data_IF_626429119011
#
_entry.id   IF_626429119011
#
_cell.length_a   1.000
_cell.length_b   1.000
_cell.length_c   1.000
_cell.angle_alpha   90.00
_cell.angle_beta   90.00
_cell.angle_gamma   90.00
#
_symmetry.space_group_name_H-M   'P 1'
#
loop_
_entity.id
_entity.type
_entity.pdbx_description
1 polymer ?
#
# COMPACT_ATOMS: atom_id res chain seq x y z
N UNK A 1 43.43 -22.04 29.29
CA UNK A 1 42.03 -21.18 29.91
C UNK A 1 41.84 -20.18 29.12
N UNK A 2 42.76 -19.08 28.55
CA UNK A 2 42.14 -18.12 28.64
C UNK A 2 41.72 -18.21 27.25
N UNK A 3 41.63 -19.04 25.98
CA UNK A 3 41.53 -18.46 24.44
C UNK A 3 40.05 -19.34 24.58
N UNK A 4 39.85 -20.26 25.64
CA UNK A 4 38.53 -20.85 26.22
C UNK A 4 37.47 -19.61 26.18
N UNK A 5 37.56 -18.39 26.90
CA UNK A 5 36.96 -17.74 27.29
C UNK A 5 36.47 -16.53 26.70
N UNK A 6 37.66 -16.76 25.76
CA UNK A 6 37.43 -15.37 24.50
C UNK A 6 36.66 -16.28 23.21
N UNK A 7 36.80 -17.13 23.29
CA UNK A 7 35.58 -18.37 22.26
C UNK A 7 34.16 -18.19 23.04
N UNK A 8 34.04 -18.46 23.98
CA UNK A 8 32.39 -18.44 25.07
C UNK A 8 32.09 -16.47 24.81
N UNK A 9 32.85 -15.77 25.27
CA UNK A 9 32.13 -14.36 25.20
C UNK A 9 32.56 -13.55 23.85
N UNK A 10 32.83 -14.46 22.05
CA UNK A 10 32.46 -14.30 21.21
C UNK A 10 31.08 -14.76 20.53
N UNK A 11 30.86 -15.92 21.39
CA UNK A 11 29.23 -16.33 20.90
C UNK A 11 28.31 -15.67 21.36
N UNK A 12 28.56 -15.77 22.85
CA UNK A 12 27.51 -14.79 23.72
C UNK A 12 27.46 -13.59 22.79
N UNK A 13 28.03 -12.63 22.61
CA UNK A 13 28.07 -11.44 21.97
C UNK A 13 27.33 -11.47 20.54
N UNK A 14 27.66 -12.65 19.41
CA UNK A 14 26.82 -12.73 18.48
C UNK A 14 25.21 -12.94 18.66
N UNK A 15 25.16 -13.67 19.53
CA UNK A 15 23.56 -13.93 19.66
C UNK A 15 22.54 -12.55 20.36
N UNK A 16 23.27 -11.85 21.18
CA UNK A 16 22.89 -10.41 21.56
C UNK A 16 22.67 -9.68 20.58
N UNK A 17 23.27 -9.64 19.19
CA UNK A 17 23.09 -8.89 18.02
C UNK A 17 22.18 -9.21 17.48
N UNK A 18 21.58 -10.89 17.33
CA UNK A 18 20.75 -11.42 16.22
C UNK A 18 19.39 -11.10 16.55
N UNK A 19 19.15 -10.55 18.23
CA UNK A 19 17.99 -10.14 18.76
C UNK A 19 17.30 -8.72 18.24
N UNK A 20 18.27 -8.18 17.93
CA UNK A 20 17.63 -6.79 17.81
C UNK A 20 17.99 -6.37 16.17
N UNK A 21 18.23 -7.16 15.57
CA UNK A 21 18.05 -7.31 14.08
C UNK A 21 16.39 -7.81 13.14
N UNK A 22 16.05 -8.59 14.26
CA UNK A 22 14.72 -9.26 13.82
C UNK A 22 13.61 -8.42 14.27
N UNK A 23 13.29 -7.47 13.16
CA UNK A 23 12.30 -6.45 13.50
C UNK A 23 11.58 -7.50 12.59
N UNK A 24 10.31 -8.21 13.04
CA UNK A 24 9.22 -9.00 12.53
C UNK A 24 8.62 -7.59 11.95
N UNK A 25 8.22 -7.23 11.02
CA UNK A 25 8.00 -6.27 10.08
C UNK A 25 5.97 -6.65 10.24
N UNK A 26 5.03 -5.98 10.57
CA UNK A 26 4.17 -6.22 10.27
C UNK A 26 3.76 -5.96 8.64
N UNK A 27 3.68 -8.12 7.88
CA UNK A 27 3.16 -7.69 7.17
C UNK A 27 2.07 -7.30 6.89
N UNK A 28 1.38 -6.12 6.69
CA UNK A 28 0.48 -5.47 6.28
C UNK A 28 0.05 -6.13 4.78
N UNK A 29 -1.07 -7.58 4.69
CA UNK A 29 -1.31 -7.93 3.67
C UNK A 29 -2.55 -6.65 2.83
N UNK A 30 -1.65 -5.63 2.61
CA UNK A 30 -2.24 -4.72 1.47
C UNK A 30 -1.88 -5.51 0.26
N UNK A 31 -2.84 -5.80 -0.53
CA UNK A 31 -2.84 -6.16 -1.60
C UNK A 31 -1.55 -5.48 -2.95
N UNK A 32 -0.43 -6.06 -3.12
CA UNK A 32 0.83 -5.90 -3.11
C UNK A 32 1.43 -5.17 -4.40
N UNK A 33 -0.85 -5.11 -5.26
CA UNK A 33 -0.38 -5.19 -6.87
C UNK A 33 -0.49 -3.15 -6.82
N UNK A 34 0.24 -2.41 -7.64
CA UNK A 34 -0.34 -1.21 -7.38
C UNK A 34 -1.35 -1.12 -8.71
N UNK A 35 -2.08 -0.39 -7.91
CA UNK A 35 -3.58 0.49 -9.09
C UNK A 35 -3.49 1.58 -8.73
N UNK A 36 -3.81 2.23 -10.31
CA UNK A 36 -3.61 3.39 -10.73
C UNK A 36 -5.14 3.68 -10.91
N UNK A 37 -5.63 4.73 -10.80
CA UNK A 37 -6.83 4.98 -10.82
C UNK A 37 -6.69 6.53 -11.31
N UNK A 38 -7.68 6.93 -12.16
CA UNK A 38 -7.78 8.47 -12.97
C UNK A 38 -8.86 8.36 -12.86
N UNK A 39 -9.63 9.73 -12.44
CA UNK A 39 -10.49 10.60 -12.49
C UNK A 39 -10.97 11.67 -13.41
N UNK A 40 -11.80 11.32 -14.29
CA UNK A 40 -12.10 12.31 -15.36
C UNK A 40 -13.59 12.77 -15.29
N UNK A 41 -14.09 13.79 -15.65
CA UNK A 41 -15.77 14.33 -15.81
C UNK A 41 -15.79 14.32 -17.11
N UNK A 42 -17.24 14.07 -17.75
CA UNK A 42 -17.32 14.73 -18.74
C UNK A 42 -19.17 15.41 -18.94
N UNK A 43 -19.36 16.85 -19.06
CA UNK A 43 -18.05 17.82 -19.57
C UNK A 43 -16.45 17.87 -18.94
N UNK A 44 -15.40 18.09 -19.26
CA UNK A 44 -13.95 18.11 -18.41
C UNK A 44 -14.03 19.90 -18.81
N UNK A 45 -14.08 20.74 -18.42
CA UNK A 45 -14.31 21.00 -16.49
C UNK A 45 -15.68 20.47 -16.81
N UNK A 46 -15.74 19.83 -15.16
CA UNK A 46 -17.50 19.89 -14.33
C UNK A 46 -18.49 21.25 -14.40
N UNK A 47 -19.26 20.72 -15.23
CA UNK A 47 -20.26 21.92 -15.25
C UNK A 47 -21.14 22.02 -14.67
N UNK A 48 -22.33 22.98 -14.48
CA UNK A 48 -23.27 22.92 -13.85
C UNK A 48 -24.21 21.88 -14.97
N UNK A 49 -25.01 21.05 -14.06
CA UNK A 49 -26.16 20.05 -14.51
C UNK A 49 -25.45 18.90 -14.98
N UNK A 50 -25.75 17.96 -15.55
CA UNK A 50 -25.37 16.35 -15.63
C UNK A 50 -24.32 16.43 -15.94
N UNK A 51 -23.34 15.70 -14.85
CA UNK A 51 -21.97 15.45 -15.19
C UNK A 51 -21.88 14.13 -14.87
N UNK A 52 -20.99 13.51 -15.91
CA UNK A 52 -20.85 12.03 -16.02
C UNK A 52 -19.35 11.97 -15.50
N UNK A 53 -19.03 11.05 -14.70
CA UNK A 53 -17.96 10.95 -13.70
C UNK A 53 -17.24 9.30 -14.46
N UNK A 54 -16.13 9.80 -14.98
CA UNK A 54 -15.57 8.53 -15.37
C UNK A 54 -14.07 8.09 -14.39
N UNK A 55 -14.00 6.98 -14.57
CA UNK A 55 -12.74 5.68 -13.69
C UNK A 55 -12.23 5.00 -14.51
N UNK A 56 -10.46 5.43 -14.68
CA UNK A 56 -9.84 4.19 -15.21
C UNK A 56 -9.19 4.09 -14.33
N UNK A 57 -8.95 2.65 -14.34
CA UNK A 57 -8.54 1.43 -13.66
C UNK A 57 -7.27 0.76 -14.07
N UNK A 58 -6.42 0.82 -14.40
CA UNK A 58 -5.13 -0.26 -15.11
C UNK A 58 -4.20 -0.52 -13.66
N UNK A 59 -3.37 -1.65 -13.93
CA UNK A 59 -2.35 -2.04 -13.42
C UNK A 59 -1.28 -1.40 -13.18
N UNK A 60 0.07 -1.80 -12.67
CA UNK A 60 1.35 -0.85 -12.88
C UNK A 60 1.51 -0.52 -14.23
N UNK A 61 1.40 -1.44 -15.01
CA UNK A 61 2.18 -1.36 -16.61
C UNK A 61 0.88 -0.58 -17.58
N UNK A 62 -0.21 -0.31 -16.77
CA UNK A 62 -1.39 0.57 -17.31
C UNK A 62 -2.23 -0.29 -18.46
N UNK A 63 -2.11 -1.67 -18.03
CA UNK A 63 -3.15 -2.19 -18.27
C UNK A 63 -4.32 -1.85 -17.85
N UNK A 64 -5.55 -2.38 -18.61
CA UNK A 64 -6.83 -2.14 -17.66
C UNK A 64 -7.06 -3.65 -16.77
N UNK A 65 -7.74 -3.38 -15.78
CA UNK A 65 -7.90 -4.41 -15.26
C UNK A 65 -9.26 -5.03 -15.14
N UNK A 66 -9.17 -6.54 -15.22
CA UNK A 66 -10.65 -7.29 -15.92
C UNK A 66 -11.16 -7.76 -14.19
N UNK A 67 -12.28 -7.53 -14.21
CA UNK A 67 -13.25 -8.35 -12.96
C UNK A 67 -12.89 -7.90 -11.43
N UNK A 68 -12.33 -6.42 -11.86
CA UNK A 68 -12.30 -5.63 -10.84
C UNK A 68 -13.91 -5.64 -10.08
N UNK A 69 -13.73 -5.43 -8.78
CA UNK A 69 -15.02 -4.97 -7.67
C UNK A 69 -14.41 -3.58 -7.73
N UNK A 70 -15.87 -3.13 -7.82
CA UNK A 70 -15.57 -1.57 -7.82
C UNK A 70 -16.14 -1.06 -6.92
N UNK A 71 -16.37 -0.29 -5.95
CA UNK A 71 -17.37 0.48 -5.01
C UNK A 71 -16.93 1.55 -5.09
N UNK A 72 -17.97 2.80 -4.96
CA UNK A 72 -18.21 4.12 -5.38
C UNK A 72 -18.96 4.69 -4.54
N UNK A 73 -18.30 5.25 -3.53
CA UNK A 73 -19.34 6.16 -2.74
C UNK A 73 -18.85 7.57 -3.44
N UNK A 74 -19.77 8.65 -2.82
CA UNK A 74 -19.86 9.88 -3.17
C UNK A 74 -20.50 10.64 -2.47
N UNK A 75 -19.48 11.81 -2.03
CA UNK A 75 -20.18 12.88 -1.10
C UNK A 75 -20.26 14.42 -1.59
N UNK A 76 -21.16 14.66 -1.20
CA UNK A 76 -21.59 16.22 -1.33
C UNK A 76 -21.72 17.15 -0.50
N UNK A 77 -21.09 18.02 0.00
CA UNK A 77 -21.07 18.54 1.40
C UNK A 77 -22.44 19.17 1.90
N UNK A 78 -23.20 20.00 0.63
CA UNK A 78 -24.90 20.30 0.77
C UNK A 78 -25.60 19.25 0.67
N UNK A 79 -24.99 17.97 0.86
CA UNK A 79 -26.40 16.36 0.68
C UNK A 79 -26.04 15.90 1.90
N UNK A 80 -24.95 16.51 2.84
CA UNK A 80 -24.95 16.32 4.34
C UNK A 80 -26.17 16.54 5.01
N UNK A 81 -27.27 15.71 5.66
CA UNK A 81 -27.97 15.51 6.18
C UNK A 81 -27.71 15.28 7.61
#
# INVERSE_FOLDING_TARGET
>A
MRKAIVINVFVLLSVLLAACGGAAQPTDTTSANPVNIIVSTNPNPAAVGDVEIVFTITDADGKPIEGAKVDVSAEHPAMAG
#
